data_IF_312632859131
#
_entry.id   IF_312632859131
#
_cell.length_a   1.000
_cell.length_b   1.000
_cell.length_c   1.000
_cell.angle_alpha   90.00
_cell.angle_beta   90.00
_cell.angle_gamma   90.00
#
_symmetry.space_group_name_H-M   'P 1'
#
loop_
_entity.id
_entity.type
_entity.pdbx_description
1 polymer ?
#
# COMPACT_ATOMS: atom_id res chain seq x y z
N UNK A 1 3.15 7.61 -25.17
CA UNK A 1 2.09 6.26 -25.28
C UNK A 1 0.72 6.92 -25.20
N UNK A 2 -0.10 7.07 -26.00
CA UNK A 2 -1.34 7.55 -25.36
C UNK A 2 -2.13 6.72 -24.98
N UNK A 3 -3.44 7.40 -23.87
CA UNK A 3 -4.63 6.57 -23.49
C UNK A 3 -6.11 6.66 -23.81
N UNK A 4 -6.21 5.97 -24.73
CA UNK A 4 -7.65 6.25 -25.11
C UNK A 4 -8.72 6.20 -23.92
N UNK A 5 -8.69 6.20 -22.46
CA UNK A 5 -9.44 6.68 -21.36
C UNK A 5 -9.37 7.81 -21.10
N UNK A 6 -8.00 8.71 -21.29
CA UNK A 6 -7.87 9.85 -20.95
C UNK A 6 -9.07 10.81 -21.49
N UNK A 7 -9.23 10.78 -23.03
CA UNK A 7 -10.39 11.30 -23.58
C UNK A 7 -11.53 11.18 -22.80
N UNK A 8 -11.81 10.13 -22.11
CA UNK A 8 -13.28 9.73 -21.74
C UNK A 8 -12.76 10.18 -19.81
N UNK A 9 -12.10 11.26 -19.66
CA UNK A 9 -12.16 12.10 -18.50
C UNK A 9 -12.02 10.74 -17.04
N UNK A 10 -10.80 9.83 -17.52
CA UNK A 10 -10.20 8.95 -16.51
C UNK A 10 -9.74 9.07 -15.09
N UNK A 11 -8.89 10.32 -15.45
CA UNK A 11 -8.55 11.13 -13.95
C UNK A 11 -7.32 10.25 -13.13
N UNK A 12 -6.89 9.05 -13.58
CA UNK A 12 -5.83 8.32 -13.05
C UNK A 12 -4.38 8.74 -13.35
N UNK A 13 -3.95 9.35 -14.35
CA UNK A 13 -2.96 9.69 -14.94
C UNK A 13 -2.58 11.49 -15.33
N UNK A 14 -2.79 11.94 -14.64
CA UNK A 14 -3.08 13.49 -14.68
C UNK A 14 -1.64 13.97 -15.44
N UNK A 15 -0.55 13.30 -15.07
CA UNK A 15 0.69 13.63 -15.33
C UNK A 15 1.12 12.58 -17.19
N UNK A 16 0.23 12.02 -17.26
CA UNK A 16 0.46 11.23 -18.67
C UNK A 16 0.66 11.92 -19.80
N UNK A 17 1.62 11.94 -20.83
CA UNK A 17 2.15 12.80 -21.94
C UNK A 17 2.96 13.99 -21.85
N UNK A 18 2.99 14.01 -20.05
CA UNK A 18 4.55 14.80 -19.84
C UNK A 18 6.08 13.82 -19.41
N UNK A 19 6.46 14.04 -20.37
CA UNK A 19 8.17 13.69 -20.55
C UNK A 19 8.65 12.96 -18.65
N UNK A 20 8.93 11.91 -18.92
CA UNK A 20 9.27 11.56 -17.72
C UNK A 20 10.28 11.81 -16.39
N UNK A 21 11.28 12.29 -17.11
CA UNK A 21 12.49 13.59 -16.27
C UNK A 21 11.90 14.51 -16.14
N UNK A 22 10.86 15.16 -16.98
CA UNK A 22 9.99 16.31 -15.97
C UNK A 22 9.34 15.99 -15.22
N UNK A 23 8.57 14.90 -15.21
CA UNK A 23 7.52 14.33 -13.97
C UNK A 23 8.10 14.62 -12.64
N UNK A 24 9.55 13.82 -13.16
CA UNK A 24 10.33 13.39 -11.95
C UNK A 24 11.16 14.91 -11.29
N UNK A 25 11.31 16.06 -11.81
CA UNK A 25 11.84 17.19 -12.06
C UNK A 25 10.77 18.54 -11.33
N UNK A 26 9.32 18.26 -11.24
CA UNK A 26 8.45 18.36 -11.40
C UNK A 26 8.01 17.86 -9.57
N UNK A 27 7.91 16.82 -9.45
CA UNK A 27 7.91 16.61 -8.42
C UNK A 27 8.86 16.22 -6.72
N UNK A 28 10.16 16.57 -7.52
CA UNK A 28 11.17 17.24 -6.58
C UNK A 28 11.08 18.47 -6.33
N UNK A 29 10.80 19.13 -7.32
CA UNK A 29 11.03 20.31 -7.02
C UNK A 29 9.50 21.38 -5.67
N UNK A 30 8.96 20.42 -5.93
CA UNK A 30 7.43 20.49 -5.07
C UNK A 30 7.96 19.93 -3.82
N UNK A 31 8.64 18.79 -3.29
CA UNK A 31 9.15 18.10 -2.31
C UNK A 31 10.41 18.67 -1.58
N UNK A 32 10.87 19.57 -2.82
CA UNK A 32 12.40 20.52 -2.01
C UNK A 32 11.01 21.46 -1.62
N UNK A 33 10.71 22.62 -2.21
CA UNK A 33 9.81 23.82 -1.60
C UNK A 33 9.29 23.12 -0.47
N UNK A 34 8.84 22.33 -0.05
CA UNK A 34 8.18 21.75 0.90
C UNK A 34 9.06 21.38 2.00
N UNK A 35 9.81 20.55 1.47
CA UNK A 35 10.94 20.07 2.79
C UNK A 35 12.61 20.89 2.68
N UNK A 36 12.71 21.46 1.95
CA UNK A 36 14.41 22.21 1.58
C UNK A 36 14.20 22.81 3.40
N UNK A 37 13.84 23.81 3.76
CA UNK A 37 13.27 24.33 5.28
C UNK A 37 14.07 23.64 6.58
N UNK A 38 13.85 22.11 6.40
CA UNK A 38 14.17 21.78 7.30
C UNK A 38 15.74 20.66 7.48
N UNK A 39 15.57 20.91 5.70
CA UNK A 39 17.19 19.58 5.50
C UNK A 39 17.26 19.74 4.68
N UNK A 40 18.53 18.80 3.69
CA UNK A 40 19.29 18.40 2.55
C UNK A 40 17.54 17.78 1.76
N UNK A 41 17.42 18.02 0.86
CA UNK A 41 16.52 17.44 0.06
C UNK A 41 17.45 16.73 -1.30
N UNK A 42 17.35 15.33 -1.14
CA UNK A 42 18.01 14.31 -2.31
C UNK A 42 17.94 14.57 -3.93
N UNK A 43 18.25 14.06 -4.74
CA UNK A 43 17.34 13.75 -6.07
C UNK A 43 16.48 12.52 -6.08
N UNK A 44 15.25 12.60 -6.67
CA UNK A 44 14.44 11.76 -6.58
C UNK A 44 15.05 10.59 -7.20
N UNK A 45 14.32 9.64 -6.59
CA UNK A 45 14.49 8.00 -6.86
C UNK A 45 13.41 7.59 -7.91
N UNK A 46 13.54 7.80 -9.25
CA UNK A 46 12.31 7.51 -10.61
C UNK A 46 12.71 6.30 -10.99
N UNK A 47 11.81 5.47 -11.38
CA UNK A 47 11.67 4.25 -11.92
C UNK A 47 12.12 3.98 -13.04
N UNK A 48 12.81 2.78 -13.76
CA UNK A 48 13.30 2.58 -15.15
C UNK A 48 12.02 2.31 -16.31
N UNK A 49 10.67 1.70 -15.81
CA UNK A 49 10.02 1.72 -16.66
C UNK A 49 8.77 1.86 -15.98
N UNK A 50 8.27 3.17 -16.24
CA UNK A 50 6.69 3.76 -15.63
C UNK A 50 5.82 3.49 -16.14
N UNK A 51 5.61 2.69 -16.46
CA UNK A 51 3.96 1.53 -16.73
C UNK A 51 4.65 0.09 -16.18
N UNK A 52 3.27 0.05 -15.95
CA UNK A 52 2.05 -1.35 -16.00
C UNK A 52 3.03 -1.94 -14.26
N UNK A 53 3.03 -1.13 -13.20
CA UNK A 53 3.45 -0.83 -12.28
C UNK A 53 2.84 -1.88 -10.98
N UNK A 54 1.41 -1.32 -11.05
CA UNK A 54 0.15 -1.38 -10.79
C UNK A 54 0.15 -3.01 -10.10
N UNK A 55 0.47 -3.67 -9.48
CA UNK A 55 0.11 -5.42 -8.54
C UNK A 55 -1.34 -5.42 -8.12
N UNK A 56 -1.71 -4.73 -8.01
CA UNK A 56 -3.35 -5.00 -7.62
C UNK A 56 -3.76 -3.42 -8.18
N UNK A 57 -5.15 -4.21 -8.27
CA UNK A 57 -6.34 -3.51 -9.65
C UNK A 57 -7.80 -3.75 -8.76
N UNK A 58 -8.64 -2.51 -8.68
CA UNK A 58 -10.14 -2.92 -8.45
C UNK A 58 -10.92 -2.33 -9.81
N UNK A 59 -10.99 -3.43 -9.92
CA UNK A 59 -12.09 -2.88 -11.38
C UNK A 59 -14.02 -2.92 -10.69
N UNK A 60 -14.78 -1.86 -11.21
CA UNK A 60 -16.07 -1.95 -10.74
C UNK A 60 -16.99 -2.88 -12.13
N UNK A 61 -18.15 -3.68 -11.56
CA UNK A 61 -18.55 -4.49 -13.25
C UNK A 61 -19.94 -3.59 -12.59
N UNK A 62 -20.50 -3.19 -14.26
CA UNK A 62 -21.09 -2.51 -14.89
C UNK A 62 -22.13 -3.22 -16.28
N UNK A 63 -23.02 -2.93 -16.51
CA UNK A 63 -23.57 -3.37 -17.94
C UNK A 63 -23.00 -2.40 -19.26
N UNK A 64 -22.79 -3.37 -20.17
CA UNK A 64 -21.95 -2.24 -21.39
C UNK A 64 -23.13 -2.81 -22.78
N UNK A 65 -22.27 -2.69 -23.60
CA UNK A 65 -22.99 -2.62 -25.13
C UNK A 65 -23.71 -4.33 -25.17
N UNK A 66 -24.98 -3.73 -25.35
CA UNK A 66 -25.78 -5.43 -25.79
C UNK A 66 -26.16 -5.67 -24.11
N UNK A 67 -26.16 -4.90 -22.95
CA UNK A 67 -26.38 -6.17 -22.32
C UNK A 67 -25.22 -6.59 -21.71
N UNK A 68 -24.50 -6.73 -22.06
CA UNK A 68 -23.52 -7.68 -21.82
C UNK A 68 -22.52 -6.74 -20.10
N UNK A 69 -22.05 -7.87 -19.24
CA UNK A 69 -21.49 -7.37 -18.22
C UNK A 69 -20.00 -7.18 -18.35
N UNK A 70 -19.71 -6.00 -18.45
CA UNK A 70 -18.20 -5.63 -18.37
C UNK A 70 -18.00 -5.06 -16.88
N UNK A 71 -16.80 -4.62 -16.97
CA UNK A 71 -15.83 -3.71 -15.63
C UNK A 71 -14.48 -2.93 -15.80
N UNK A 72 -14.51 -2.07 -14.84
CA UNK A 72 -13.74 -0.65 -15.42
C UNK A 72 -13.79 0.06 -14.02
N UNK A 73 -12.78 1.36 -14.26
CA UNK A 73 -12.56 2.46 -13.20
C UNK A 73 -14.05 3.07 -13.17
N UNK A 74 -14.11 4.15 -12.00
CA UNK A 74 -14.77 5.24 -12.43
C UNK A 74 -13.87 6.48 -13.06
N UNK A 75 -14.99 7.15 -13.49
CA UNK A 75 -14.89 8.32 -14.35
C UNK A 75 -14.53 9.36 -13.28
N UNK A 76 -13.38 10.27 -13.68
CA UNK A 76 -13.23 11.40 -12.16
C UNK A 76 -14.70 11.86 -12.19
N UNK A 77 -15.05 12.24 -10.68
CA UNK A 77 -16.00 12.93 -10.15
C UNK A 77 -17.10 12.63 -10.29
N UNK A 78 -17.35 11.03 -10.81
CA UNK A 78 -18.52 10.70 -11.29
C UNK A 78 -18.79 9.01 -10.60
N UNK A 79 -19.72 8.34 -10.92
CA UNK A 79 -20.26 7.18 -10.84
C UNK A 79 -20.33 6.68 -11.76
N UNK A 80 -19.91 6.99 -13.21
CA UNK A 80 -20.06 6.26 -14.45
C UNK A 80 -18.65 5.54 -14.08
N UNK A 81 -18.66 4.06 -14.66
CA UNK A 81 -17.87 3.47 -15.20
C UNK A 81 -17.22 3.45 -16.40
N UNK A 82 -16.05 3.59 -16.51
CA UNK A 82 -15.34 3.57 -17.93
C UNK A 82 -14.99 2.08 -18.09
N UNK A 83 -15.24 1.05 -19.17
CA UNK A 83 -14.64 0.20 -19.30
C UNK A 83 -13.10 0.17 -19.59
N UNK A 84 -12.40 -0.91 -19.55
CA UNK A 84 -10.98 -0.78 -19.52
C UNK A 84 -10.70 -2.16 -19.68
N UNK A 85 -10.09 -1.95 -21.02
CA UNK A 85 -9.53 -3.52 -21.39
C UNK A 85 -7.87 -3.82 -21.06
N UNK A 86 -7.19 -2.55 -20.89
CA UNK A 86 -5.99 -2.47 -20.77
C UNK A 86 -5.75 -1.11 -20.14
N UNK A 87 -4.90 -1.04 -19.09
CA UNK A 87 -4.50 0.18 -18.80
C UNK A 87 -2.78 0.27 -18.59
N UNK A 88 -2.24 1.54 -18.90
CA UNK A 88 -1.15 1.94 -19.25
C UNK A 88 -0.13 1.64 -17.40
N UNK A 89 -0.78 1.57 -16.31
CA UNK A 89 -0.64 1.55 -15.31
C UNK A 89 -0.31 0.19 -14.40
N UNK A 90 -1.73 -0.36 -15.00
CA UNK A 90 -2.00 -2.08 -14.28
C UNK A 90 -1.14 -2.90 -15.17
N UNK A 91 -0.67 -3.91 -14.16
CA UNK A 91 0.22 -5.28 -14.85
C UNK A 91 -0.85 -5.77 -15.47
N UNK A 92 0.43 -6.18 -16.59
CA UNK A 92 -0.92 -6.56 -17.84
C UNK A 92 -1.43 -7.87 -17.73
N UNK A 93 -0.87 -8.87 -16.64
CA UNK A 93 -1.26 -10.05 -15.85
C UNK A 93 -2.47 -9.58 -15.74
N UNK A 94 -2.98 -8.51 -15.18
CA UNK A 94 -3.91 -8.71 -14.19
C UNK A 94 -5.09 -8.11 -15.26
N UNK A 95 -4.87 -7.16 -16.48
CA UNK A 95 -5.85 -6.89 -17.50
C UNK A 95 -6.21 -7.84 -18.07
N UNK A 96 -5.38 -9.24 -18.43
CA UNK A 96 -5.50 -9.98 -18.99
C UNK A 96 -6.92 -10.76 -17.89
N UNK A 97 -6.32 -11.18 -16.66
CA UNK A 97 -7.08 -11.91 -16.14
C UNK A 97 -8.55 -11.08 -15.51
N UNK A 98 -8.57 -9.62 -15.75
CA UNK A 98 -10.14 -9.08 -15.94
C UNK A 98 -10.80 -9.23 -17.10
N UNK A 99 -10.09 -9.60 -18.21
CA UNK A 99 -11.39 -10.33 -18.94
C UNK A 99 -11.02 -11.65 -18.67
N UNK A 100 -10.49 -12.53 -18.42
CA UNK A 100 -10.94 -13.41 -18.21
C UNK A 100 -12.57 -14.14 -17.20
N UNK A 101 -12.25 -13.05 -15.96
CA UNK A 101 -12.99 -12.79 -15.08
C UNK A 101 -14.03 -12.26 -16.10
N UNK A 102 -14.37 -11.28 -16.62
CA UNK A 102 -15.55 -11.18 -17.34
C UNK A 102 -16.24 -11.81 -18.43
N UNK A 103 -15.57 -12.63 -18.45
CA UNK A 103 -16.37 -13.74 -20.13
C UNK A 103 -16.40 -14.89 -18.98
N UNK A 104 -16.06 -15.36 -17.67
CA UNK A 104 -16.57 -16.48 -16.77
C UNK A 104 -17.65 -15.81 -16.40
N UNK A 105 -17.97 -14.51 -15.82
CA UNK A 105 -19.42 -14.15 -15.45
C UNK A 105 -20.08 -13.80 -16.09
N UNK A 106 -20.06 -13.48 -17.89
CA UNK A 106 -20.74 -13.64 -18.56
C UNK A 106 -21.38 -14.95 -18.94
N UNK A 107 -20.47 -16.16 -18.91
CA UNK A 107 -21.02 -17.36 -19.07
C UNK A 107 -21.73 -17.62 -18.20
N UNK A 108 -22.11 -17.72 -17.44
CA UNK A 108 -22.56 -17.82 -15.85
C UNK A 108 -23.62 -16.88 -15.80
N UNK A 109 -23.67 -16.15 -16.09
CA UNK A 109 -25.13 -14.84 -16.69
C UNK A 109 -25.07 -14.21 -15.35
N UNK A 110 -23.98 -13.95 -14.59
CA UNK A 110 -24.23 -12.45 -13.56
C UNK A 110 -24.08 -11.38 -14.17
N UNK A 111 -25.06 -11.09 -13.14
CA UNK A 111 -25.66 -9.38 -13.57
C UNK A 111 -24.60 -8.49 -12.49
N UNK A 112 -24.24 -7.54 -13.06
CA UNK A 112 -23.94 -6.31 -12.01
C UNK A 112 -24.74 -5.44 -11.12
N UNK A 113 -23.94 -5.09 -10.57
CA UNK A 113 -24.56 -4.71 -8.77
C UNK A 113 -25.32 -3.17 -9.63
N UNK A 114 -26.40 -2.70 -9.22
CA UNK A 114 -26.94 -1.21 -9.31
C UNK A 114 -27.33 -0.65 -7.99
N UNK A 115 -25.99 -0.58 -7.54
CA UNK A 115 -26.40 0.60 -6.62
C UNK A 115 -27.53 1.72 -6.08
N UNK A 116 -27.85 2.39 -7.47
CA UNK A 116 -29.12 2.86 -7.53
C UNK A 116 -30.45 2.23 -7.03
N UNK A 117 -30.85 1.38 -7.49
CA UNK A 117 -31.76 -0.22 -7.48
C UNK A 117 -31.46 -1.16 -6.22
N UNK A 118 -30.45 -1.10 -5.73
CA UNK A 118 -29.92 -2.24 -4.85
C UNK A 118 -30.36 -3.63 -5.38
N UNK A 119 -30.07 -3.60 -6.78
CA UNK A 119 -30.12 -4.81 -7.79
C UNK A 119 -28.97 -5.64 -8.37
N UNK A 120 -29.14 -6.57 -8.43
CA UNK A 120 -27.67 -7.26 -9.14
C UNK A 120 -26.90 -8.17 -7.91
N UNK A 121 -25.58 -8.75 -8.59
CA UNK A 121 -24.63 -9.68 -7.86
C UNK A 121 -23.53 -9.13 -7.90
N UNK A 122 -22.77 -8.93 -8.68
CA UNK A 122 -21.47 -8.49 -9.05
C UNK A 122 -21.09 -6.51 -8.58
N UNK A 123 -20.26 -6.45 -7.49
CA UNK A 123 -19.92 -5.32 -7.62
C UNK A 123 -18.44 -4.95 -7.93
N UNK A 124 -17.68 -5.50 -7.61
CA UNK A 124 -16.26 -5.06 -7.94
C UNK A 124 -15.53 -6.61 -8.43
N UNK A 125 -14.28 -6.31 -8.85
CA UNK A 125 -13.12 -7.30 -8.90
C UNK A 125 -12.09 -7.02 -8.11
N UNK A 126 -11.32 -7.40 -7.04
CA UNK A 126 -10.40 -7.01 -6.53
C UNK A 126 -9.56 -8.26 -7.28
N UNK A 127 -8.23 -7.80 -8.21
CA UNK A 127 -7.25 -8.18 -8.13
C UNK A 127 -5.74 -8.39 -7.79
N UNK A 128 -4.91 -9.16 -7.42
CA UNK A 128 -3.84 -8.81 -6.94
C UNK A 128 -3.08 -9.68 -7.68
N UNK A 129 -1.67 -9.56 -8.29
CA UNK A 129 -0.27 -9.94 -8.18
C UNK A 129 0.67 -10.24 -7.50
N UNK A 130 1.52 -11.37 -6.96
CA UNK A 130 2.71 -11.59 -6.52
C UNK A 130 3.72 -11.14 -7.90
N UNK A 131 4.45 -9.90 -7.92
CA UNK A 131 5.35 -9.81 -8.69
C UNK A 131 6.18 -10.97 -9.22
N UNK A 132 7.29 -11.13 -8.12
CA UNK A 132 7.85 -11.96 -7.80
C UNK A 132 7.92 -13.81 -8.00
N UNK A 133 6.94 -13.80 -7.27
CA UNK A 133 6.11 -15.11 -7.62
C UNK A 133 5.27 -15.66 -8.65
N UNK A 134 4.80 -14.79 -9.74
CA UNK A 134 3.56 -14.66 -10.41
C UNK A 134 2.56 -15.17 -10.07
N UNK A 135 2.01 -15.30 -8.88
CA UNK A 135 0.57 -15.94 -8.12
C UNK A 135 -0.39 -14.70 -8.41
N UNK A 136 -1.50 -15.00 -8.80
CA UNK A 136 -2.59 -14.22 -9.15
C UNK A 136 -3.80 -14.71 -7.86
N UNK A 137 -3.93 -13.85 -7.17
CA UNK A 137 -5.55 -13.71 -6.35
C UNK A 137 -6.70 -13.16 -7.22
N UNK A 138 -7.79 -13.52 -7.08
CA UNK A 138 -8.95 -12.67 -7.68
C UNK A 138 -9.81 -12.98 -6.59
N UNK A 139 -10.51 -11.72 -6.07
CA UNK A 139 -11.31 -11.52 -4.96
C UNK A 139 -12.69 -10.99 -5.71
N UNK A 140 -13.78 -11.78 -6.27
CA UNK A 140 -15.06 -11.78 -6.74
C UNK A 140 -16.34 -10.59 -5.08
N UNK A 141 -16.20 -9.52 -5.31
CA UNK A 141 -16.73 -8.62 -4.21
C UNK A 141 -18.40 -8.83 -5.20
N UNK A 142 -19.83 -9.62 -3.92
CA UNK A 142 -20.96 -9.85 -4.51
C UNK A 142 -21.38 -8.77 -3.34
N UNK A 143 -22.75 -8.54 -3.58
CA UNK A 143 -23.43 -7.89 -2.99
C UNK A 143 -24.30 -8.90 -2.08
N UNK A 144 -24.55 -10.57 -2.01
CA UNK A 144 -24.84 -11.48 -1.69
C UNK A 144 -24.19 -12.12 -1.53
N UNK A 145 -24.57 -12.60 -0.13
CA UNK A 145 -23.55 -14.10 0.21
C UNK A 145 -23.69 -15.49 -0.51
N UNK A 146 -25.02 -15.38 -1.19
CA UNK A 146 -25.31 -16.65 -2.11
C UNK A 146 -24.04 -15.99 -3.45
N UNK A 147 -23.81 -16.99 -3.98
CA UNK A 147 -22.96 -16.91 -5.49
C UNK A 147 -23.74 -18.13 -6.31
N UNK A 148 -24.50 -17.90 -7.29
CA UNK A 148 -25.31 -19.02 -7.89
C UNK A 148 -23.83 -19.35 -8.76
N UNK A 149 -24.22 -20.85 -8.29
CA UNK A 149 -23.15 -21.64 -9.58
C UNK A 149 -22.22 -21.55 -9.21
N UNK A 150 -20.92 -21.21 -8.10
CA UNK A 150 -20.15 -20.72 -7.85
C UNK A 150 -19.20 -22.07 -8.43
N UNK A 151 -18.98 -22.87 -8.36
CA UNK A 151 -18.53 -24.00 -8.50
C UNK A 151 -18.34 -24.02 -10.66
N UNK A 152 -19.44 -23.84 -10.85
CA UNK A 152 -19.39 -23.36 -12.53
C UNK A 152 -18.45 -22.35 -12.91
N UNK A 153 -18.68 -21.08 -11.60
CA UNK A 153 -18.29 -20.08 -12.29
C UNK A 153 -16.73 -20.12 -11.91
N UNK A 154 -15.98 -20.62 -11.06
CA UNK A 154 -14.38 -21.46 -11.19
C UNK A 154 -14.09 -22.17 -12.08
N UNK A 155 -14.77 -22.82 -12.51
CA UNK A 155 -14.43 -23.97 -13.60
C UNK A 155 -14.21 -23.24 -14.74
N UNK A 156 -15.39 -22.37 -14.91
CA UNK A 156 -14.94 -21.08 -16.32
C UNK A 156 -13.68 -20.16 -16.43
N UNK A 157 -13.74 -19.47 -14.95
CA UNK A 157 -12.37 -18.74 -15.08
C UNK A 157 -11.55 -19.45 -14.87
N UNK A 158 -11.06 -20.67 -14.58
CA UNK A 158 -9.66 -21.19 -14.82
C UNK A 158 -9.82 -21.82 -16.02
N UNK A 159 -11.32 -22.09 -16.94
CA UNK A 159 -10.86 -22.33 -18.25
C UNK A 159 -10.45 -21.27 -19.31
N UNK A 160 -10.78 -20.43 -19.07
CA UNK A 160 -11.16 -18.53 -19.90
C UNK A 160 -9.76 -18.40 -18.92
N UNK A 161 -8.82 -18.33 -18.17
CA UNK A 161 -7.15 -18.37 -17.86
C UNK A 161 -6.41 -19.13 -18.44
N UNK A 162 -6.78 -20.42 -18.61
CA UNK A 162 -6.23 -21.50 -19.56
C UNK A 162 -5.61 -20.67 -20.88
N UNK A 163 -6.72 -20.32 -21.41
CA UNK A 163 -6.94 -19.83 -22.91
C UNK A 163 -6.29 -18.34 -23.24
N UNK A 164 -5.75 -17.93 -22.35
CA UNK A 164 -4.79 -16.51 -22.33
C UNK A 164 -3.69 -17.01 -21.51
N UNK A 165 -3.18 -18.13 -21.39
CA UNK A 165 -1.79 -18.52 -20.47
C UNK A 165 -1.53 -17.91 -19.42
N UNK A 166 -2.38 -18.03 -18.06
CA UNK A 166 -2.55 -17.56 -16.91
C UNK A 166 -3.07 -18.49 -16.22
N UNK A 167 -1.93 -18.05 -14.77
CA UNK A 167 -2.28 -19.24 -13.59
C UNK A 167 -3.20 -18.20 -12.51
N UNK A 168 -4.47 -18.81 -12.28
CA UNK A 168 -4.85 -18.36 -10.74
C UNK A 168 -4.51 -18.97 -9.35
N UNK A 169 -4.03 -18.54 -8.91
CA UNK A 169 -3.38 -19.27 -7.36
C UNK A 169 -4.62 -19.56 -6.93
N UNK A 170 -5.56 -18.73 -6.25
CA UNK A 170 -6.79 -18.41 -5.60
C UNK A 170 -7.61 -17.45 -6.25
N UNK A 171 -9.21 -18.16 -5.87
CA UNK A 171 -10.26 -17.53 -5.91
C UNK A 171 -11.06 -17.08 -4.92
N UNK A 172 -11.34 -16.20 -4.45
CA UNK A 172 -12.26 -15.50 -3.03
C UNK A 172 -13.66 -14.95 -3.39
N UNK A 173 -14.54 -15.07 -2.76
CA UNK A 173 -15.44 -14.31 -2.84
C UNK A 173 -15.62 -13.20 -1.56
N UNK A 174 -15.60 -12.17 -1.56
CA UNK A 174 -16.07 -10.95 -0.38
C UNK A 174 -17.55 -10.80 -0.62
N UNK A 175 -18.04 -10.79 0.42
CA UNK A 175 -19.41 -10.29 0.68
C UNK A 175 -19.83 -8.59 0.47
N UNK A 176 -20.30 -8.06 0.19
CA UNK A 176 -20.22 -6.67 0.99
C UNK A 176 -21.84 -5.99 0.11
N UNK A 177 -22.76 -6.52 1.03
CA UNK A 177 -23.94 -6.38 0.75
C UNK A 177 -24.28 -4.56 1.45
N UNK A 178 -23.28 -3.69 2.05
CA UNK A 178 -23.74 -2.22 2.25
C UNK A 178 -23.78 -1.28 1.43
N UNK A 179 -24.42 -0.31 1.74
CA UNK A 179 -24.78 0.79 1.40
C UNK A 179 -22.90 1.61 1.84
N UNK A 180 -22.04 1.45 1.44
CA UNK A 180 -20.69 1.97 1.39
C UNK A 180 -19.87 2.03 0.08
N UNK A 181 -19.10 3.69 -0.04
CA UNK A 181 -17.51 3.47 -0.61
C UNK A 181 -16.65 2.48 -0.29
N UNK A 182 -16.95 1.58 0.64
CA UNK A 182 -15.71 0.79 1.11
C UNK A 182 -15.91 -0.69 0.07
N UNK A 183 -14.89 -1.10 -0.50
CA UNK A 183 -14.95 -2.14 -1.48
C UNK A 183 -15.19 -3.55 -1.06
N UNK A 184 -14.48 -3.78 0.04
CA UNK A 184 -14.10 -5.14 0.71
C UNK A 184 -15.47 -5.08 1.90
N UNK A 185 -16.48 -6.26 1.99
CA UNK A 185 -17.34 -6.44 3.12
C UNK A 185 -16.33 -6.97 3.79
N UNK A 186 -17.35 -8.03 5.40
CA UNK A 186 -16.74 -8.49 6.34
C UNK A 186 -16.64 -9.90 5.89
N UNK A 187 -17.02 -10.18 5.18
CA UNK A 187 -17.37 -11.76 5.01
C UNK A 187 -16.32 -12.62 3.75
N UNK A 188 -16.16 -13.04 3.55
CA UNK A 188 -14.99 -14.10 2.92
C UNK A 188 -15.31 -15.40 2.56
N UNK A 189 -15.05 -16.03 1.99
CA UNK A 189 -15.17 -17.05 0.97
C UNK A 189 -14.64 -17.92 0.41
N UNK A 190 -13.13 -18.63 0.64
CA UNK A 190 -12.37 -19.29 -0.27
C UNK A 190 -13.45 -20.02 -1.71
N UNK A 191 -13.02 -19.55 -2.80
CA UNK A 191 -13.74 -20.71 -3.51
C UNK A 191 -12.40 -22.14 -4.19
N UNK A 192 -11.31 -21.17 -4.29
CA UNK A 192 -9.99 -21.62 -5.11
C UNK A 192 -9.02 -21.52 -4.20
N UNK A 193 -7.74 -22.55 -4.13
CA UNK A 193 -6.67 -22.30 -3.61
C UNK A 193 -6.70 -21.94 -1.91
N UNK A 194 -5.72 -21.46 -1.46
CA UNK A 194 -5.40 -20.85 -0.27
C UNK A 194 -6.05 -19.87 0.40
N UNK A 195 -6.76 -18.86 -0.57
CA UNK A 195 -7.47 -17.63 0.09
C UNK A 195 -6.16 -16.21 -0.03
N UNK A 196 -5.18 -17.12 -0.12
CA UNK A 196 -4.22 -15.95 -0.22
C UNK A 196 -3.11 -15.96 -1.57
N UNK A 197 -1.76 -14.85 -1.52
CA UNK A 197 -0.93 -15.51 -2.64
C UNK A 197 0.02 -14.90 -2.13
N UNK A 198 1.55 -15.55 -2.01
CA UNK A 198 2.95 -15.43 -1.79
C UNK A 198 3.69 -14.27 -2.80
N UNK A 199 4.30 -13.07 -2.10
CA UNK A 199 5.08 -12.45 -2.77
C UNK A 199 6.26 -12.13 -1.96
N UNK A 200 7.36 -12.06 -2.39
CA UNK A 200 9.04 -11.70 -2.10
C UNK A 200 9.48 -9.86 -2.47
N UNK A 201 9.69 -9.33 -1.02
CA UNK A 201 9.61 -8.07 -1.20
C UNK A 201 11.20 -7.86 0.14
N UNK A 202 12.04 -7.19 -0.67
CA UNK A 202 13.48 -7.12 -0.09
C UNK A 202 14.05 -7.99 0.53
N UNK A 203 13.79 -9.55 -0.07
CA UNK A 203 14.51 -10.85 0.42
C UNK A 203 13.24 -11.15 1.48
N UNK A 204 12.81 -10.98 1.84
CA UNK A 204 11.81 -11.73 2.06
C UNK A 204 10.15 -12.10 1.64
N UNK A 205 9.65 -13.28 2.45
CA UNK A 205 8.19 -13.21 1.46
C UNK A 205 7.21 -13.32 2.45
N UNK A 206 5.94 -12.88 2.05
CA UNK A 206 4.53 -12.44 2.46
C UNK A 206 3.58 -12.96 2.01
N UNK A 207 2.62 -13.46 2.91
CA UNK A 207 1.36 -14.13 3.02
C UNK A 207 0.56 -12.87 2.81
N UNK A 208 -0.37 -12.42 1.38
CA UNK A 208 -1.17 -11.32 1.04
C UNK A 208 -2.32 -12.18 1.13
N UNK A 209 -3.41 -11.51 1.86
CA UNK A 209 -4.05 -11.74 2.33
C UNK A 209 -5.58 -11.21 1.31
N UNK A 210 -6.81 -10.99 1.37
CA UNK A 210 -7.37 -9.77 -0.15
C UNK A 210 -7.39 -8.17 1.35
N UNK A 211 -7.36 -8.36 2.40
CA UNK A 211 -7.68 -7.48 2.89
C UNK A 211 -5.97 -6.59 3.31
N UNK A 212 -4.95 -7.74 3.33
CA UNK A 212 -3.45 -7.00 3.35
C UNK A 212 -3.37 -5.85 2.98
N UNK A 213 -2.86 -4.70 3.48
CA UNK A 213 -1.92 -3.27 2.86
C UNK A 213 -0.85 -3.90 2.34
N UNK A 214 -0.10 -3.69 1.15
CA UNK A 214 0.61 -4.32 0.60
C UNK A 214 1.26 -3.14 -0.62
N UNK A 215 2.13 -2.02 -1.00
CA UNK A 215 2.24 -1.36 -1.84
C UNK A 215 2.39 -1.82 -3.25
N UNK A 216 1.60 -1.46 -4.10
CA UNK A 216 0.90 -1.39 -5.04
C UNK A 216 2.39 -1.52 -6.39
N UNK A 217 3.45 -0.77 -6.18
CA UNK A 217 4.99 -0.80 -7.08
C UNK A 217 5.68 -1.55 -6.53
N UNK A 218 6.26 -2.53 -7.13
CA UNK A 218 6.96 -3.43 -6.52
C UNK A 218 8.92 -2.85 -6.55
N UNK A 219 8.94 -2.57 -7.57
CA UNK A 219 10.29 -2.22 -7.85
C UNK A 219 10.33 -0.93 -6.84
N UNK A 220 9.68 -0.34 -6.78
CA UNK A 220 9.73 1.25 -6.52
C UNK A 220 9.50 0.96 -4.65
N UNK A 221 9.20 -0.17 -4.05
CA UNK A 221 8.63 -0.35 -2.60
C UNK A 221 10.09 -0.96 -2.41
N UNK A 222 10.78 -1.17 -2.84
CA UNK A 222 12.09 -2.01 -2.64
C UNK A 222 13.34 -1.06 -2.83
N UNK A 223 13.14 0.16 -3.84
CA UNK A 223 13.69 1.64 -3.39
C UNK A 223 13.46 1.88 -2.51
N UNK A 224 11.90 2.38 -1.85
CA UNK A 224 11.34 2.73 -0.62
C UNK A 224 12.26 2.50 0.42
N UNK A 225 11.96 0.88 0.63
CA UNK A 225 11.99 0.85 1.87
C UNK A 225 13.89 0.26 2.40
N UNK A 226 14.33 -0.20 0.68
CA UNK A 226 15.49 0.13 1.41
C UNK A 226 16.20 1.63 1.60
N UNK A 227 15.80 2.65 1.18
CA UNK A 227 16.11 3.60 2.06
C UNK A 227 16.31 3.96 3.52
N UNK A 228 14.57 3.62 3.80
CA UNK A 228 14.50 3.46 4.99
C UNK A 228 15.04 2.75 5.92
N UNK A 229 15.31 1.75 5.37
CA UNK A 229 16.39 0.53 6.43
C UNK A 229 18.30 1.64 6.04
N UNK A 230 18.55 1.33 5.61
CA UNK A 230 19.42 2.83 5.13
C UNK A 230 19.48 3.71 6.02
N UNK A 231 18.66 4.54 6.11
CA UNK A 231 18.61 5.61 6.92
C UNK A 231 18.43 5.48 8.24
N UNK A 232 17.94 4.07 8.86
CA UNK A 232 18.40 3.78 9.77
C UNK A 232 19.48 3.74 10.83
N UNK A 233 20.15 3.22 10.02
CA UNK A 233 21.67 3.18 10.24
C UNK A 233 21.99 1.77 11.37
N UNK A 234 21.56 0.86 10.91
CA UNK A 234 21.20 -0.41 12.17
C UNK A 234 22.60 -1.25 12.06
N UNK A 235 22.81 -1.59 13.37
CA UNK A 235 24.47 -1.96 13.41
C UNK A 235 24.40 -3.59 14.23
N UNK A 236 22.72 -4.03 14.44
CA UNK A 236 22.34 -5.41 15.07
C UNK A 236 22.45 -5.27 16.23
N UNK A 237 22.51 -4.02 17.19
CA UNK A 237 22.57 -3.11 18.22
C UNK A 237 21.07 -2.73 18.87
N UNK A 238 20.28 -2.58 18.00
CA UNK A 238 19.06 -1.42 17.71
C UNK A 238 18.15 -2.10 18.16
N UNK A 239 16.92 -1.66 19.25
CA UNK A 239 15.60 -2.06 19.61
C UNK A 239 15.08 -1.02 18.76
N UNK A 240 14.18 -1.85 17.83
CA UNK A 240 13.80 -1.00 16.69
C UNK A 240 12.08 -0.79 16.58
N UNK A 241 11.07 0.30 16.93
CA UNK A 241 9.62 0.70 16.86
C UNK A 241 9.58 0.68 15.25
N UNK A 242 8.87 -0.21 14.76
CA UNK A 242 8.03 0.09 13.12
C UNK A 242 6.40 0.17 13.63
N UNK A 243 6.57 1.78 13.97
CA UNK A 243 4.82 2.26 14.49
C UNK A 243 4.14 2.35 12.92
N UNK A 244 2.83 1.92 12.56
CA UNK A 244 1.83 1.60 11.56
C UNK A 244 2.27 0.56 11.08
N UNK A 245 2.84 -0.28 11.40
CA UNK A 245 3.59 -1.65 10.51
C UNK A 245 3.28 -2.66 9.75
N UNK A 246 1.55 -2.39 9.56
CA UNK A 246 0.78 -3.28 8.29
C UNK A 246 0.94 -4.62 9.18
N UNK A 247 1.36 -5.59 7.78
CA UNK A 247 1.75 -6.78 7.69
C UNK A 247 3.11 -7.25 7.95
N UNK A 248 3.73 -5.93 8.91
CA UNK A 248 5.30 -6.03 8.85
C UNK A 248 6.44 -5.38 7.80
N UNK A 249 5.92 -4.91 6.88
CA UNK A 249 6.82 -4.76 5.81
C UNK A 249 8.26 -4.49 5.84
N UNK A 250 8.23 -3.25 6.30
CA UNK A 250 9.59 -2.64 6.75
C UNK A 250 10.09 -2.90 8.02
N UNK A 251 9.36 -3.35 9.20
CA UNK A 251 10.36 -4.01 10.47
C UNK A 251 11.26 -5.56 10.14
N UNK A 252 10.27 -6.47 9.43
CA UNK A 252 10.82 -7.26 8.59
C UNK A 252 11.90 -7.48 8.13
N UNK A 253 12.05 -6.20 7.01
CA UNK A 253 12.50 -6.37 6.04
C UNK A 253 14.54 -5.51 7.05
N UNK A 254 14.01 -4.77 7.95
CA UNK A 254 15.05 -4.18 9.24
C UNK A 254 15.22 -5.20 10.12
N UNK A 255 14.61 -6.70 10.35
CA UNK A 255 14.68 -7.21 11.10
C UNK A 255 16.31 -8.06 11.29
N UNK A 256 16.99 -8.35 9.90
CA UNK A 256 17.95 -8.89 9.68
C UNK A 256 19.78 -7.95 10.38
N UNK A 257 19.12 -6.63 10.53
CA UNK A 257 20.23 -5.60 10.82
C UNK A 257 19.86 -5.06 12.52
N UNK A 258 19.03 -5.39 12.77
CA UNK A 258 18.57 -5.09 14.37
C UNK A 258 18.51 -6.20 15.55
N UNK A 259 18.54 -5.74 16.54
CA UNK A 259 18.46 -6.64 17.82
C UNK A 259 17.19 -7.55 17.98
N UNK A 260 16.12 -6.44 17.73
CA UNK A 260 14.45 -6.62 18.05
C UNK A 260 14.08 -5.38 17.20
N UNK A 261 13.05 -6.42 16.47
CA UNK A 261 11.88 -5.24 16.23
C UNK A 261 10.28 -5.07 16.94
N UNK A 262 9.89 -4.21 17.33
CA UNK A 262 8.29 -4.17 17.86
C UNK A 262 7.49 -3.85 17.05
N UNK A 263 6.30 -4.46 16.16
CA UNK A 263 5.28 -3.83 15.25
C UNK A 263 4.28 -3.55 16.18
N UNK A 264 3.74 -2.07 16.20
CA UNK A 264 2.62 -1.77 16.12
C UNK A 264 1.45 -1.30 15.02
N UNK A 265 0.21 -2.08 15.01
CA UNK A 265 -0.67 -2.06 14.25
C UNK A 265 -2.26 -2.10 14.84
N UNK A 266 -2.95 -0.94 14.18
CA UNK A 266 -4.41 -1.22 14.95
C UNK A 266 -5.15 -2.28 13.90
N UNK A 267 -4.82 -2.31 12.90
CA UNK A 267 -5.59 -3.79 12.28
C UNK A 267 -4.82 -4.98 12.83
N UNK A 268 -5.97 -5.84 14.05
CA UNK A 268 -5.69 -6.88 14.34
C UNK A 268 -5.34 -8.03 13.01
N UNK A 269 -6.06 -8.32 11.66
CA UNK A 269 -5.97 -9.01 10.65
C UNK A 269 -4.31 -8.66 9.92
N UNK A 270 -4.21 -7.26 9.87
CA UNK A 270 -2.49 -7.90 9.79
C UNK A 270 -1.64 -7.70 10.42
N UNK A 271 -1.86 -7.83 12.18
CA UNK A 271 -1.24 -8.21 12.83
C UNK A 271 -0.53 -9.65 12.77
N UNK A 272 -1.99 -10.54 12.44
CA UNK A 272 -1.94 -11.89 12.46
C UNK A 272 -1.26 -12.10 11.12
N UNK A 273 -1.53 -11.27 10.42
CA UNK A 273 -0.52 -11.75 9.15
C UNK A 273 1.36 -11.17 9.40
N UNK A 274 1.85 -10.25 9.87
CA UNK A 274 2.95 -10.07 10.12
C UNK A 274 3.79 -10.90 11.50
N UNK A 275 2.82 -11.55 12.13
CA UNK A 275 3.26 -12.68 12.87
C UNK A 275 3.38 -14.03 11.82
N UNK A 276 2.17 -14.38 11.12
CA UNK A 276 2.76 -15.13 10.00
C UNK A 276 3.48 -15.09 9.19
N UNK A 277 4.14 -13.79 8.61
CA UNK A 277 4.92 -13.78 8.01
C UNK A 277 6.59 -13.45 8.29
N UNK A 278 6.31 -13.37 9.94
CA UNK A 278 8.39 -13.09 10.01
C UNK A 278 7.71 -14.76 10.79
N UNK A 279 7.07 -15.14 11.17
CA UNK A 279 7.13 -17.54 11.14
C UNK A 279 7.57 -17.51 9.66
N UNK A 280 7.04 -17.39 8.69
CA UNK A 280 7.61 -17.96 7.35
C UNK A 280 9.02 -17.56 6.93
N UNK A 281 8.97 -16.37 7.81
CA UNK A 281 10.41 -15.93 7.22
C UNK A 281 11.75 -16.15 8.52
N UNK A 282 11.40 -17.06 9.07
CA UNK A 282 12.09 -17.81 10.55
C UNK A 282 12.85 -16.56 11.36
N UNK A 283 11.94 -15.51 10.84
CA UNK A 283 12.25 -14.02 11.85
C UNK A 283 11.83 -14.10 13.10
N UNK A 284 12.75 -14.27 14.60
CA UNK A 284 12.64 -14.47 15.68
C UNK A 284 12.67 -13.14 17.06
N UNK A 285 13.46 -12.55 15.96
CA UNK A 285 13.33 -10.97 16.85
C UNK A 285 12.58 -10.00 16.99
N UNK A 286 11.54 -10.68 16.38
CA UNK A 286 10.00 -9.69 16.01
C UNK A 286 9.17 -10.16 16.59
N UNK A 287 8.23 -9.00 17.05
CA UNK A 287 6.85 -9.08 18.20
C UNK A 287 5.74 -8.27 17.43
N UNK A 288 5.19 -8.17 17.23
CA UNK A 288 3.57 -7.20 16.33
C UNK A 288 2.66 -7.46 17.42
N UNK A 289 2.07 -6.03 18.14
CA UNK A 289 1.05 -5.84 18.50
C UNK A 289 -0.32 -5.32 18.16
N UNK A 290 -1.40 -5.92 18.35
CA UNK A 290 -2.75 -4.89 17.72
C UNK A 290 -2.91 -3.91 18.31
N UNK A 291 -2.64 -2.91 18.39
CA UNK A 291 -3.06 -1.31 19.14
C UNK A 291 -2.79 -0.47 17.90
N UNK A 292 -3.90 0.88 18.88
CA UNK A 292 -3.25 2.40 18.42
C UNK A 292 -2.41 2.82 18.77
N UNK A 293 -1.48 2.93 17.94
CA UNK A 293 0.08 3.52 17.59
C UNK A 293 0.65 4.04 18.60
N UNK A 294 -0.35 5.75 18.66
CA UNK A 294 -0.61 6.95 19.81
C UNK A 294 -0.71 6.15 21.14
N UNK A 295 -1.58 5.30 21.38
CA UNK A 295 -1.84 4.95 22.40
C UNK A 295 -0.76 3.89 22.77
N UNK A 296 -0.11 3.08 21.80
CA UNK A 296 0.61 2.22 22.88
C UNK A 296 2.09 2.64 23.10
N UNK A 297 2.86 3.81 21.96
CA UNK A 297 3.69 4.86 22.31
C UNK A 297 4.00 5.47 23.73
N UNK A 298 2.18 6.09 23.80
CA UNK A 298 2.52 6.94 24.81
C UNK A 298 2.52 5.97 26.42
N UNK A 299 1.97 4.84 26.28
CA UNK A 299 2.09 3.98 27.05
C UNK A 299 3.31 3.51 27.38
N UNK A 300 4.35 2.86 26.33
CA UNK A 300 5.34 2.26 26.19
C UNK A 300 6.47 3.61 26.78
N UNK A 301 6.13 4.92 26.56
CA UNK A 301 7.00 5.47 26.95
C UNK A 301 6.64 6.31 28.48
N UNK A 302 5.49 6.14 28.90
CA UNK A 302 5.54 6.17 30.38
C UNK A 302 6.29 4.93 31.01
N UNK A 303 6.18 4.04 30.53
CA UNK A 303 6.45 2.72 31.30
C UNK A 303 8.14 2.72 31.39
N UNK A 304 8.46 4.23 30.41
CA UNK A 304 10.17 3.58 30.40
C UNK A 304 11.21 3.31 29.34
N UNK A 305 9.67 2.36 28.87
CA UNK A 305 10.44 1.68 27.47
C UNK A 305 11.33 2.72 26.53
N UNK A 306 12.33 1.99 26.06
CA UNK A 306 13.03 2.32 24.98
C UNK A 306 12.58 1.56 23.27
N UNK A 307 13.01 2.87 22.49
CA UNK A 307 13.79 2.52 21.00
C UNK A 307 14.50 3.16 20.98
N UNK A 308 15.47 2.60 19.70
CA UNK A 308 16.81 3.30 19.60
C UNK A 308 16.65 4.13 17.95
N UNK A 309 15.80 3.61 17.50
CA UNK A 309 14.98 3.58 16.06
C UNK A 309 14.01 3.80 15.99
N UNK A 310 12.86 4.62 15.68
CA UNK A 310 11.11 4.31 15.46
C UNK A 310 11.31 4.39 13.52
N UNK A 311 10.37 3.72 12.97
CA UNK A 311 9.89 3.96 11.73
C UNK A 311 8.68 3.95 12.07
N UNK A 312 8.10 5.35 10.73
CA UNK A 312 7.05 5.68 11.02
C UNK A 312 6.64 5.61 9.73
N UNK A 313 5.37 5.31 9.11
CA UNK A 313 4.49 5.21 8.15
C UNK A 313 3.03 5.38 8.47
N UNK A 314 2.73 6.74 8.55
CA UNK A 314 1.74 6.76 9.40
C UNK A 314 0.73 7.13 7.82
N UNK A 315 -0.56 7.41 7.77
CA UNK A 315 -1.41 7.30 6.88
C UNK A 315 -1.42 8.59 6.37
N UNK A 316 -2.39 9.21 5.15
CA UNK A 316 -2.38 10.23 4.47
C UNK A 316 -2.18 11.62 5.12
N UNK A 317 -2.98 11.77 5.95
CA UNK A 317 -3.49 12.35 7.30
C UNK A 317 -2.20 12.69 8.23
N UNK A 318 -0.94 12.20 7.91
CA UNK A 318 0.30 11.90 8.41
C UNK A 318 0.20 11.67 10.22
N UNK A 319 0.76 12.20 10.64
CA UNK A 319 0.90 11.72 12.36
C UNK A 319 0.40 12.74 13.68
N UNK A 320 -0.20 12.48 14.43
CA UNK A 320 -0.81 12.70 15.59
C UNK A 320 0.34 13.79 16.44
N UNK A 321 0.20 15.00 16.50
CA UNK A 321 1.14 16.00 17.89
C UNK A 321 1.25 14.87 19.27
N UNK A 322 -0.09 13.89 19.47
CA UNK A 322 -0.02 13.34 20.90
C UNK A 322 1.03 12.39 21.41
N UNK A 323 1.11 11.25 19.29
CA UNK A 323 2.19 10.58 18.55
C UNK A 323 3.52 10.80 18.85
N UNK A 324 3.95 12.43 18.36
CA UNK A 324 5.13 12.99 18.01
C UNK A 324 5.53 13.27 19.71
N UNK A 325 4.69 13.94 20.25
CA UNK A 325 5.18 14.04 21.82
C UNK A 325 5.57 12.83 22.64
N UNK A 326 4.48 11.64 22.32
CA UNK A 326 5.08 10.15 22.55
C UNK A 326 6.88 9.81 22.31
N UNK A 327 7.25 10.10 21.10
CA UNK A 327 8.63 10.08 20.23
C UNK A 327 9.42 10.93 20.65
N UNK A 328 8.99 11.93 21.03
CA UNK A 328 10.07 12.79 21.92
C UNK A 328 10.32 12.22 23.33
N UNK A 329 9.25 11.70 24.07
CA UNK A 329 9.52 10.91 25.41
C UNK A 329 10.64 10.06 25.38
N UNK A 330 10.50 9.08 24.34
CA UNK A 330 10.74 7.84 23.78
C UNK A 330 11.82 7.79 24.21
N UNK A 331 12.82 8.85 23.45
CA UNK A 331 13.54 9.49 22.86
C UNK A 331 14.91 8.69 21.96
N UNK A 332 14.41 8.28 20.88
CA UNK A 332 15.41 7.40 19.49
C UNK A 332 16.07 8.63 19.10
N UNK A 333 17.34 7.12 19.04
CA UNK A 333 18.71 8.32 18.38
C UNK A 333 18.21 8.59 17.02
N UNK A 334 17.20 8.11 16.24
CA UNK A 334 17.11 8.01 14.55
C UNK A 334 15.44 8.17 14.79
N UNK A 335 14.41 9.06 14.26
CA UNK A 335 13.26 8.62 13.46
C UNK A 335 13.64 8.36 12.19
N UNK A 336 13.15 7.19 11.30
CA UNK A 336 12.52 7.43 9.93
C UNK A 336 11.87 7.79 9.53
N UNK A 337 11.22 8.66 8.89
CA UNK A 337 9.71 8.99 8.53
C UNK A 337 9.66 8.21 6.98
N UNK A 338 8.63 7.29 6.70
CA UNK A 338 7.94 7.16 5.42
C UNK A 338 6.47 8.08 4.89
N UNK A 339 6.73 8.81 4.11
CA UNK A 339 5.52 9.48 4.10
C UNK A 339 4.87 9.65 2.39
N UNK A 340 3.34 9.20 2.00
CA UNK A 340 2.95 9.46 1.09
C UNK A 340 2.21 11.05 0.81
N UNK A 341 2.44 11.71 2.11
CA UNK A 341 1.45 13.10 1.57
C UNK A 341 3.26 14.02 2.33
N UNK A 342 3.70 14.83 1.43
CA UNK A 342 4.76 15.46 1.66
C UNK A 342 4.00 16.47 2.14
N UNK A 343 3.26 17.24 2.47
CA UNK A 343 2.02 18.62 3.11
C UNK A 343 2.23 17.96 4.35
N UNK A 344 1.55 17.16 4.80
CA UNK A 344 1.35 16.68 6.38
C UNK A 344 2.99 15.95 6.96
N UNK A 345 4.16 15.63 6.00
CA UNK A 345 5.36 15.34 6.47
C UNK A 345 5.42 17.00 6.91
N UNK A 346 5.70 17.77 6.15
CA UNK A 346 6.40 18.80 6.54
C UNK A 346 5.43 19.84 7.96
N UNK A 347 4.21 19.43 8.05
CA UNK A 347 3.59 19.64 9.08
C UNK A 347 4.59 18.94 10.63
N UNK A 348 4.57 17.85 10.43
CA UNK A 348 4.86 17.16 11.57
C UNK A 348 6.68 17.13 11.69
N UNK A 349 7.59 16.99 10.71
CA UNK A 349 8.97 17.89 10.82
C UNK A 349 8.46 19.13 11.76
N UNK A 350 8.29 20.14 11.57
CA UNK A 350 8.08 21.39 12.16
C UNK A 350 7.78 20.54 13.91
N UNK A 351 7.01 19.72 14.27
CA UNK A 351 6.62 19.30 15.45
C UNK A 351 7.94 18.68 16.11
N UNK A 352 8.57 17.62 15.04
CA UNK A 352 9.36 17.10 15.78
C UNK A 352 11.18 17.69 15.94
N UNK A 353 10.85 18.72 15.24
CA UNK A 353 12.62 19.56 14.97
C UNK A 353 12.18 20.69 16.56
N UNK A 354 10.99 20.77 16.45
CA UNK A 354 10.50 22.08 17.88
C UNK A 354 11.22 21.05 19.24
N UNK A 355 10.83 19.30 19.04
CA UNK A 355 10.83 18.27 19.92
C UNK A 355 12.30 18.00 19.88
N UNK A 356 13.37 18.69 19.44
CA UNK A 356 14.93 18.55 19.54
C UNK A 356 15.44 17.20 18.68
N UNK A 357 14.81 16.86 17.45
CA UNK A 357 15.44 16.44 16.14
C UNK A 357 15.45 17.07 15.01
N UNK A 358 16.60 16.95 14.33
CA UNK A 358 17.30 17.28 12.87
C UNK A 358 16.77 16.39 12.24
N UNK A 359 17.04 17.01 10.99
CA UNK A 359 16.14 16.43 9.79
C UNK A 359 18.22 16.33 8.95
N UNK A 360 18.49 14.79 8.96
CA UNK A 360 19.70 14.60 8.15
C UNK A 360 19.30 14.70 6.58
N UNK A 361 18.32 14.37 6.26
CA UNK A 361 17.82 14.53 4.64
C UNK A 361 16.52 13.56 4.07
N UNK A 362 15.90 14.22 2.95
CA UNK A 362 14.61 13.85 2.67
C UNK A 362 14.94 13.17 1.63
N UNK A 363 14.33 11.99 1.12
CA UNK A 363 14.55 11.51 -0.51
C UNK A 363 13.32 11.32 -0.58
N UNK A 364 13.01 11.86 -1.91
CA UNK A 364 11.93 11.55 -3.01
C UNK A 364 11.86 10.11 -3.30
N UNK A 365 10.90 9.91 -3.46
CA UNK A 365 10.38 8.41 -4.41
C UNK A 365 9.71 7.85 -5.67
N UNK A 366 9.40 8.09 -6.90
CA UNK A 366 8.03 8.04 -7.14
C UNK A 366 7.65 6.83 -7.57
N UNK A 367 7.15 6.38 -6.33
CA UNK A 367 6.29 5.12 -6.24
C UNK A 367 4.66 5.11 -7.11
N UNK A 368 4.81 6.35 -7.59
CA UNK A 368 3.37 6.41 -8.45
C UNK A 368 3.72 7.02 -9.98
N UNK A 369 4.90 6.78 -10.56
CA UNK A 369 4.63 7.30 -11.82
C UNK A 369 3.71 7.64 -12.74
N UNK A 370 3.47 8.62 -13.08
CA UNK A 370 2.12 9.18 -14.10
C UNK A 370 1.10 10.29 -13.34
N UNK A 371 1.43 10.08 -12.13
CA UNK A 371 0.35 10.53 -10.97
C UNK A 371 1.28 11.79 -10.48
N UNK A 372 0.68 12.61 -9.68
CA UNK A 372 1.50 13.41 -8.71
C UNK A 372 1.98 13.31 -7.29
N UNK A 373 1.55 12.26 -7.46
CA UNK A 373 1.59 11.64 -5.73
C UNK A 373 3.28 11.43 -5.18
N UNK A 374 3.76 11.74 -4.56
CA UNK A 374 5.54 11.09 -4.43
C UNK A 374 5.60 10.90 -2.99
N UNK A 375 5.89 9.49 -2.72
CA UNK A 375 6.51 9.45 -1.77
C UNK A 375 7.83 10.09 -1.00
N UNK A 376 8.45 10.08 0.20
CA UNK A 376 9.66 10.53 0.97
C UNK A 376 9.58 9.98 2.01
N UNK A 377 11.09 9.68 2.15
CA UNK A 377 11.85 9.10 3.10
C UNK A 377 12.66 10.05 4.03
N UNK A 378 12.19 10.67 4.92
CA UNK A 378 12.98 11.26 5.74
C UNK A 378 14.00 10.77 7.11
N UNK A 379 15.15 11.37 7.05
CA UNK A 379 15.89 10.59 8.14
C UNK A 379 16.24 11.61 9.28
N UNK A 380 15.57 11.48 10.36
CA UNK A 380 15.60 12.20 11.57
C UNK A 380 16.95 11.77 12.63
N UNK A 381 17.77 12.88 13.13
CA UNK A 381 18.41 12.21 14.31
C UNK A 381 18.04 13.16 15.43
N UNK A 382 18.14 12.81 17.10
CA UNK A 382 17.75 13.36 17.81
C UNK A 382 19.00 14.67 18.04
N UNK A 383 19.03 15.75 18.03
CA UNK A 383 20.24 17.36 18.02
C UNK A 383 20.32 16.85 19.84
N UNK A 384 21.36 16.60 20.25
CA UNK A 384 21.84 16.50 21.23
C UNK A 384 22.84 17.60 22.29
N UNK A 385 22.38 19.15 21.04
CA UNK A 385 22.76 20.11 21.32
C UNK A 385 21.57 21.73 21.77
N UNK A 386 20.70 20.70 21.76
CA UNK A 386 19.12 21.50 22.26
C UNK A 386 19.32 21.58 23.74
N UNK A 387 20.09 21.23 24.23
CA UNK A 387 20.10 21.11 26.01
C UNK A 387 20.95 22.14 26.35
N UNK A 388 22.10 22.36 25.85
CA UNK A 388 22.86 23.16 25.74
C UNK A 388 22.74 24.69 25.37
N UNK A 389 21.55 25.06 24.71
CA UNK A 389 20.62 26.57 24.39
C UNK A 389 19.69 26.63 25.39
N UNK A 390 19.12 25.38 26.16
CA UNK A 390 18.01 25.95 27.18
C UNK A 390 18.57 26.55 28.54
N UNK A 391 20.04 25.49 28.68
CA UNK A 391 21.03 26.47 29.79
C UNK A 391 21.63 27.63 29.77
N UNK A 392 21.73 28.07 28.50
CA UNK A 392 22.25 29.72 28.52
C UNK A 392 21.42 30.44 28.63
N UNK A 393 19.94 30.80 29.20
CA UNK A 393 18.98 31.69 29.44
C UNK A 393 19.18 31.77 30.80
#
# INVERSE_FOLDING_TARGET
MDCKLRAKNCGECPMLGMDYAEQLKKKEDSVRKLLGKYGPVNPIRGMENPYHYRNKVISTFTTGWGGKLTSGIYAANSHKVLPVESCLLQDEVLDKTMQAVRAAANACRYQPYNEDKGTGLLRHCLLRRGVMTGQVMVVLVTAQAVLPGAKNFVKALLAEAKKRELTITTIVQNVNDRKTSVVLGDMERVLYGKGFILDTLCGKTYALSPRSFYQINHSQTEVLYGLAVDAARLTGKEVVLDAYCGIGTIGLTASGKAKQVVGVEVNRDAVHDAIGNAKHNGVKNARFFAADATQWISEAAAAGERADVIFMDPPREGSTPQFIDSVARMAPKRVVYVSCNPVTLARDLELLTRKGYKVESSTPVDLFPNTEHTEVVCSLVKDNNVKKRSTRK
#
